data_IF_104002161679
#
_entry.id   IF_104002161679
#
_cell.length_a   1.000
_cell.length_b   1.000
_cell.length_c   1.000
_cell.angle_alpha   90.00
_cell.angle_beta   90.00
_cell.angle_gamma   90.00
#
_symmetry.space_group_name_H-M   'P 1'
#
loop_
_entity.id
_entity.type
_entity.pdbx_description
1 polymer ?
#
# COMPACT_ATOMS: atom_id res chain seq x y z
N UNK A 1 -2.83 -8.83 -11.08
CA UNK A 1 -1.68 -9.13 -11.85
C UNK A 1 -1.58 -8.34 -13.30
N UNK A 2 -1.85 -8.79 -14.23
CA UNK A 2 -2.08 -7.94 -15.33
C UNK A 2 -2.43 -6.84 -15.42
N UNK A 3 -3.71 -6.56 -14.93
CA UNK A 3 -3.93 -4.66 -14.63
C UNK A 3 -2.77 -3.82 -13.78
N UNK A 4 -2.18 -4.78 -13.04
CA UNK A 4 -1.04 -4.09 -12.23
C UNK A 4 0.27 -3.96 -12.80
N UNK A 5 0.38 -4.62 -14.24
CA UNK A 5 1.50 -4.43 -15.09
C UNK A 5 1.00 -3.30 -16.54
N UNK A 6 -0.05 -3.23 -16.69
CA UNK A 6 -1.08 -2.22 -17.77
C UNK A 6 -0.66 -0.63 -16.50
N UNK A 7 -1.06 -0.89 -15.36
CA UNK A 7 -1.18 0.55 -14.91
C UNK A 7 0.07 0.93 -14.47
N UNK A 8 1.15 0.32 -14.46
CA UNK A 8 2.90 0.61 -14.64
C UNK A 8 3.18 0.83 -16.04
N UNK A 9 2.53 0.24 -16.86
CA UNK A 9 3.56 0.60 -18.34
C UNK A 9 2.40 2.05 -19.19
N UNK A 10 1.70 1.99 -18.18
CA UNK A 10 1.06 3.65 -18.14
C UNK A 10 1.24 4.47 -17.44
N UNK A 11 2.00 4.74 -16.39
CA UNK A 11 2.59 5.40 -16.03
C UNK A 11 1.77 5.44 -14.70
N UNK A 12 0.50 5.27 -14.44
CA UNK A 12 -0.81 5.55 -13.91
C UNK A 12 0.20 5.36 -11.98
N UNK A 13 -1.34 5.37 -11.31
CA UNK A 13 -1.30 5.10 -9.63
C UNK A 13 -2.58 4.17 -9.07
N UNK A 14 -2.06 2.92 -7.92
CA UNK A 14 -2.88 2.24 -7.90
C UNK A 14 -3.44 3.02 -6.26
N UNK A 15 -4.74 3.41 -5.97
CA UNK A 15 -5.08 3.58 -4.64
C UNK A 15 -5.43 2.84 -3.34
N UNK A 16 -4.74 2.23 -2.72
CA UNK A 16 -4.66 0.74 -1.94
C UNK A 16 -5.87 1.12 -1.48
N UNK A 17 -6.64 0.41 -1.25
CA UNK A 17 -8.22 0.61 -0.29
C UNK A 17 -7.94 0.11 1.22
N UNK A 18 -8.50 1.01 2.00
CA UNK A 18 -8.58 0.46 3.67
C UNK A 18 -10.26 -0.09 3.74
N UNK A 19 -9.94 -1.37 2.97
CA UNK A 19 -11.70 -2.38 3.37
C UNK A 19 -11.21 -3.54 3.71
N UNK A 20 -11.77 -4.07 4.69
CA UNK A 20 -11.92 -5.38 5.20
C UNK A 20 -12.62 -6.18 4.70
N UNK A 21 -13.54 -5.98 3.77
CA UNK A 21 -14.86 -6.87 3.34
C UNK A 21 -13.60 -7.42 1.40
N UNK A 22 -12.70 -6.48 1.17
CA UNK A 22 -12.30 -6.76 -0.42
C UNK A 22 -10.56 -7.27 0.06
N UNK A 23 -10.25 -7.38 0.75
CA UNK A 23 -8.58 -7.52 1.04
C UNK A 23 -8.90 -9.09 2.27
N UNK A 24 -8.36 -10.01 1.20
CA UNK A 24 -8.32 -10.94 0.75
C UNK A 24 -9.93 -11.74 1.21
N UNK A 25 -10.64 -11.02 1.30
CA UNK A 25 -12.17 -11.70 1.21
C UNK A 25 -12.45 -12.76 2.93
N UNK A 26 -13.60 -13.47 2.28
CA UNK A 26 -14.04 -14.02 4.04
C UNK A 26 -13.53 -14.53 4.58
N UNK A 27 -12.29 -15.00 4.42
CA UNK A 27 -11.40 -15.95 4.89
C UNK A 27 -11.05 -15.13 6.29
N UNK A 28 -10.39 -13.67 5.67
CA UNK A 28 -9.85 -12.94 6.95
C UNK A 28 -10.96 -12.08 7.78
N UNK A 29 -11.97 -11.92 7.60
CA UNK A 29 -12.89 -11.47 8.33
C UNK A 29 -13.22 -12.90 9.60
N UNK A 30 -12.99 -13.79 8.88
CA UNK A 30 -13.00 -14.93 10.79
C UNK A 30 -11.67 -15.20 11.23
N UNK A 31 -10.39 -14.26 10.84
CA UNK A 31 -9.26 -14.19 11.43
C UNK A 31 -9.46 -12.83 12.53
N UNK A 32 -9.55 -11.70 11.31
CA UNK A 32 -10.08 -10.33 12.61
C UNK A 32 -11.13 -10.95 14.17
N UNK A 33 -12.29 -11.38 13.67
CA UNK A 33 -13.05 -11.65 14.50
C UNK A 33 -12.82 -12.06 16.11
N UNK A 34 -11.75 -13.25 15.33
CA UNK A 34 -11.34 -14.29 16.60
C UNK A 34 -9.51 -13.46 16.88
N UNK A 35 -9.34 -12.66 16.43
CA UNK A 35 -7.78 -11.97 16.80
C UNK A 35 -8.28 -11.15 18.32
N UNK A 36 -7.27 -11.27 19.00
CA UNK A 36 -7.57 -9.90 20.14
C UNK A 36 -7.26 -8.65 20.05
N UNK A 37 -8.27 -7.97 20.21
CA UNK A 37 -8.67 -6.45 20.08
C UNK A 37 -7.03 -5.73 20.36
N UNK A 38 -6.16 -5.39 21.39
CA UNK A 38 -4.56 -5.44 20.83
C UNK A 38 -3.82 -6.17 19.50
N UNK A 39 -4.54 -7.30 19.26
CA UNK A 39 -3.21 -7.55 17.60
C UNK A 39 -4.59 -6.63 16.62
N UNK A 40 -6.10 -6.55 16.45
CA UNK A 40 -6.38 -6.06 15.12
C UNK A 40 -5.67 -5.16 14.71
N UNK A 41 -5.14 -3.59 14.89
CA UNK A 41 -4.15 -3.24 14.41
C UNK A 41 -3.00 -3.51 13.61
N UNK A 42 -2.89 -4.74 14.17
CA UNK A 42 -1.31 -4.98 13.78
C UNK A 42 -1.78 -6.29 12.62
N UNK A 43 -3.20 -6.53 12.89
CA UNK A 43 -3.25 -7.59 11.56
C UNK A 43 -4.27 -6.92 10.16
N UNK A 44 -4.91 -4.77 10.58
CA UNK A 44 -5.45 -4.59 9.93
C UNK A 44 -3.89 -4.05 8.74
N UNK A 45 -2.73 -3.41 9.63
CA UNK A 45 -1.70 -3.05 8.80
C UNK A 45 -1.39 -4.09 7.90
N UNK A 46 -0.77 -5.10 8.66
CA UNK A 46 -0.53 -6.97 7.52
C UNK A 46 -1.40 -6.65 6.41
N UNK A 47 -2.79 -6.55 6.62
CA UNK A 47 -3.88 -6.82 5.55
C UNK A 47 -3.41 -5.74 4.30
N UNK A 48 -3.46 -4.36 5.01
CA UNK A 48 -2.94 -3.50 3.51
C UNK A 48 -1.92 -3.39 2.98
N UNK A 49 -0.64 -4.00 3.93
CA UNK A 49 0.68 -4.09 3.58
C UNK A 49 0.72 -5.58 2.72
N UNK A 50 0.18 -6.56 2.44
CA UNK A 50 -0.04 -7.38 1.96
C UNK A 50 -0.23 -7.42 0.52
N UNK A 51 -1.32 -6.63 0.30
CA UNK A 51 -1.53 -5.91 -0.73
C UNK A 51 -0.30 -5.60 -1.65
N UNK A 52 0.22 -4.56 -0.74
CA UNK A 52 1.25 -3.21 -1.27
C UNK A 52 2.16 -4.26 -1.40
N UNK A 53 3.30 -4.98 -0.77
CA UNK A 53 4.13 -5.93 -1.52
C UNK A 53 3.51 -6.62 -2.46
N UNK A 54 2.24 -7.10 -2.91
CA UNK A 54 1.89 -8.03 -3.78
C UNK A 54 2.28 -7.21 -5.21
N UNK A 55 1.62 -5.91 -5.13
CA UNK A 55 2.04 -4.96 -6.60
C UNK A 55 3.53 -4.65 -6.72
N UNK A 56 4.28 -4.46 -5.40
CA UNK A 56 5.87 -4.56 -5.91
C UNK A 56 6.28 -5.38 -6.46
N UNK A 57 5.83 -6.77 -5.94
CA UNK A 57 6.82 -7.84 -6.24
C UNK A 57 5.99 -8.19 -8.18
N UNK A 58 4.75 -7.97 -8.19
CA UNK A 58 3.99 -8.13 -9.53
C UNK A 58 5.02 -7.51 -10.61
N UNK A 59 5.53 -5.79 -10.03
CA UNK A 59 6.33 -5.27 -11.33
C UNK A 59 7.71 -5.88 -10.53
N UNK A 60 8.24 -5.85 -10.38
CA UNK A 60 10.00 -6.69 -9.78
C UNK A 60 10.15 -8.17 -10.93
N UNK A 61 8.83 -9.20 -10.28
CA UNK A 61 9.20 -10.72 -10.97
C UNK A 61 8.86 -10.41 -12.59
N UNK A 62 7.80 -9.54 -13.03
CA UNK A 62 7.12 -9.61 -14.54
C UNK A 62 8.05 -8.57 -15.40
N UNK A 63 8.28 -7.30 -14.77
CA UNK A 63 9.22 -6.15 -15.33
C UNK A 63 10.03 -5.59 -15.20
N UNK A 64 11.22 -6.48 -13.82
CA UNK A 64 12.45 -6.05 -13.58
C UNK A 64 12.28 -4.75 -13.57
N UNK A 65 11.44 -4.35 -12.65
CA UNK A 65 11.12 -2.77 -12.32
C UNK A 65 10.61 -2.42 -10.85
N UNK A 66 11.17 -1.24 -10.16
CA UNK A 66 10.87 -1.14 -9.19
C UNK A 66 9.26 -0.08 -9.11
N UNK A 67 8.13 -0.85 -8.28
CA UNK A 67 7.09 -0.63 -8.65
C UNK A 67 6.51 -0.29 -7.13
N UNK A 68 7.55 0.85 -6.53
CA UNK A 68 7.00 1.53 -5.46
C UNK A 68 5.95 2.96 -6.19
N UNK A 69 6.82 3.40 -6.68
CA UNK A 69 5.87 4.91 -7.35
C UNK A 69 4.38 4.50 -7.82
N UNK A 70 3.99 3.39 -7.87
CA UNK A 70 2.59 3.17 -7.90
C UNK A 70 1.86 3.06 -7.15
N UNK A 71 1.75 3.03 -6.12
CA UNK A 71 1.15 2.66 -4.68
C UNK A 71 0.70 3.66 -3.93
N UNK A 72 -0.46 4.15 -3.73
CA UNK A 72 -0.90 5.41 -2.69
C UNK A 72 -1.81 4.28 -2.53
N UNK A 73 -2.60 6.02 -0.97
CA UNK A 73 -3.31 4.95 -0.54
C UNK A 73 -5.19 5.76 -0.36
N UNK A 74 -5.75 4.87 -0.79
CA UNK A 74 -7.00 5.04 -1.24
C UNK A 74 -7.76 4.84 -0.33
N UNK A 75 -8.07 5.85 0.59
CA UNK A 75 -9.11 5.77 2.10
C UNK A 75 -10.29 5.94 1.66
N UNK A 76 -10.71 5.93 0.55
CA UNK A 76 -12.70 6.33 0.29
C UNK A 76 -13.09 6.04 1.63
N UNK A 77 -12.87 6.93 2.43
CA UNK A 77 -13.44 7.25 3.91
C UNK A 77 -14.69 7.56 3.99
N UNK A 78 -15.29 8.08 2.93
CA UNK A 78 -16.63 8.76 2.98
C UNK A 78 -17.67 7.24 2.05
N UNK A 79 -17.06 6.82 1.54
CA UNK A 79 -17.62 5.37 1.15
C UNK A 79 -17.60 4.56 0.80
N UNK A 80 -16.39 4.16 2.20
CA UNK A 80 -16.38 2.42 2.82
C UNK A 80 -17.70 1.91 3.07
N UNK A 81 -17.99 0.74 2.63
CA UNK A 81 -19.11 -0.14 3.97
C UNK A 81 -17.70 -1.13 4.20
N UNK A 82 -17.78 -1.19 5.45
CA UNK A 82 -16.21 -1.85 6.53
C UNK A 82 -15.27 -1.36 6.25
N UNK A 83 -15.07 -0.19 7.03
CA UNK A 83 -13.41 0.56 6.82
C UNK A 83 -12.87 -0.46 8.28
N UNK A 84 -11.43 -0.34 8.42
CA UNK A 84 -10.87 -0.96 8.99
C UNK A 84 -10.97 -0.54 10.50
N UNK A 85 -11.63 -1.18 11.33
CA UNK A 85 -12.33 -0.26 12.56
C UNK A 85 -11.52 0.52 13.64
N UNK A 86 -10.13 0.44 13.54
CA UNK A 86 -8.99 1.08 14.26
C UNK A 86 -8.73 2.62 13.39
N UNK A 87 -9.18 2.55 11.93
CA UNK A 87 -8.96 3.44 11.29
C UNK A 87 -10.03 3.72 10.55
N UNK A 88 -11.07 3.97 10.81
CA UNK A 88 -12.14 4.43 10.11
C UNK A 88 -12.64 5.99 10.10
N UNK A 89 -11.85 6.73 9.98
CA UNK A 89 -11.87 8.57 9.66
C UNK A 89 -10.81 8.83 9.63
N UNK A 90 -11.22 10.61 8.55
CA UNK A 90 -9.86 11.17 8.69
C UNK A 90 -8.93 11.33 9.94
N UNK A 91 -9.66 11.30 11.09
CA UNK A 91 -8.76 11.94 12.27
C UNK A 91 -7.61 10.67 12.32
N UNK A 92 -8.02 9.37 12.42
CA UNK A 92 -7.39 8.15 12.51
C UNK A 92 -6.06 7.82 11.42
N UNK A 93 -6.11 8.60 10.52
CA UNK A 93 -5.57 8.53 9.12
C UNK A 93 -3.73 8.41 9.40
N UNK A 94 -3.34 9.61 10.67
CA UNK A 94 -2.04 10.09 11.31
C UNK A 94 -1.47 8.47 11.73
N UNK A 95 -2.71 8.58 12.52
CA UNK A 95 -2.88 7.27 13.71
C UNK A 95 -2.24 5.90 12.69
N UNK A 96 -2.50 5.26 11.46
CA UNK A 96 -2.67 4.71 10.62
C UNK A 96 -1.33 4.61 10.10
N UNK A 97 -0.93 6.01 9.77
CA UNK A 97 0.31 6.23 8.80
C UNK A 97 1.59 5.67 9.94
N UNK A 98 1.99 6.08 11.11
CA UNK A 98 2.32 5.95 12.26
C UNK A 98 2.43 4.47 12.74
N UNK A 99 1.15 4.00 13.19
CA UNK A 99 1.53 2.42 13.14
C UNK A 99 1.89 1.56 11.76
N UNK A 100 1.80 2.33 10.82
CA UNK A 100 2.77 1.57 9.70
C UNK A 100 4.11 1.73 9.87
N UNK A 101 4.67 2.79 9.97
CA UNK A 101 6.07 3.73 9.88
C UNK A 101 6.34 2.28 11.23
N UNK A 102 5.74 2.14 12.61
CA UNK A 102 6.54 1.31 13.59
C UNK A 102 6.75 -0.25 13.58
N UNK A 103 5.16 -0.90 12.54
CA UNK A 103 5.77 -1.93 12.05
C UNK A 103 6.58 -2.25 11.29
N UNK A 104 6.45 -1.60 10.46
CA UNK A 104 7.84 -1.86 9.38
C UNK A 104 9.02 -1.47 10.40
N UNK A 105 9.43 -0.99 10.26
CA UNK A 105 10.73 -0.11 11.68
C UNK A 105 11.00 -1.33 12.32
N UNK A 106 9.88 -2.34 13.08
CA UNK A 106 10.08 -2.96 14.08
C UNK A 106 9.58 -4.61 13.51
N UNK A 107 9.81 -4.67 12.24
CA UNK A 107 9.13 -6.05 11.03
C UNK A 107 9.93 -7.31 11.68
N UNK A 108 11.22 -6.88 11.86
CA UNK A 108 12.38 -8.09 12.56
C UNK A 108 11.11 -8.80 13.70
N UNK A 109 10.94 -8.21 14.74
CA UNK A 109 9.83 -8.60 16.25
C UNK A 109 8.56 -9.09 15.94
N UNK A 110 8.56 -8.70 14.33
CA UNK A 110 6.48 -9.23 14.22
C UNK A 110 7.06 -10.86 14.54
N UNK A 111 5.63 -11.16 15.31
CA UNK A 111 5.15 -12.71 15.74
C UNK A 111 5.27 -13.15 14.68
N UNK A 112 5.51 -14.76 14.27
CA UNK A 112 4.83 -15.40 13.02
C UNK A 112 3.32 -15.61 13.34
N UNK A 113 2.91 -15.22 11.93
CA UNK A 113 1.33 -14.87 11.93
C UNK A 113 1.04 -13.57 11.36
N UNK A 114 1.56 -12.78 11.73
CA UNK A 114 1.25 -11.14 11.72
C UNK A 114 2.10 -10.31 10.87
N UNK A 115 3.03 -11.33 10.36
CA UNK A 115 4.00 -10.76 8.83
C UNK A 115 3.34 -10.67 7.88
N UNK A 116 4.09 -9.26 7.12
CA UNK A 116 3.19 -9.42 5.66
C UNK A 116 3.09 -10.90 5.03
N UNK A 117 1.69 -11.18 4.12
CA UNK A 117 2.12 -12.62 3.61
C UNK A 117 2.46 -12.28 2.26
N UNK A 118 3.31 -13.56 2.15
CA UNK A 118 3.86 -13.50 0.36
C UNK A 118 2.91 -14.34 -0.43
N UNK A 119 1.96 -13.32 -0.72
CA UNK A 119 0.40 -13.89 -2.11
C UNK A 119 0.97 -14.55 -3.50
N UNK A 120 2.36 -14.04 -3.67
CA UNK A 120 3.01 -13.58 -4.86
C UNK A 120 3.83 -15.52 -5.04
N UNK A 121 4.21 -15.89 -3.97
CA UNK A 121 5.15 -17.18 -4.20
C UNK A 121 3.92 -18.24 -3.88
N UNK A 122 2.72 -18.00 -3.35
CA UNK A 122 1.75 -18.53 -2.32
C UNK A 122 0.42 -18.28 -2.86
N UNK A 123 -0.29 -18.60 -3.82
CA UNK A 123 -2.21 -18.11 -3.71
C UNK A 123 -2.70 -18.26 -2.80
N UNK A 124 -2.74 -18.89 -1.59
CA UNK A 124 -3.32 -19.17 -0.46
C UNK A 124 -2.54 -18.36 0.62
N UNK A 125 -1.70 -17.54 0.41
CA UNK A 125 -0.99 -16.60 1.59
C UNK A 125 -0.42 -16.93 3.08
N UNK A 126 0.00 -18.23 2.56
CA UNK A 126 0.43 -18.90 4.10
C UNK A 126 1.69 -18.50 3.98
N UNK A 127 2.32 -18.17 3.05
CA UNK A 127 3.99 -17.90 3.58
C UNK A 127 4.18 -16.36 3.89
N UNK A 128 4.97 -16.03 4.64
CA UNK A 128 5.63 -14.83 4.89
C UNK A 128 6.50 -14.42 4.45
N UNK A 129 6.98 -13.25 4.02
CA UNK A 129 8.27 -12.40 3.81
C UNK A 129 9.12 -12.69 5.13
N UNK A 130 10.26 -12.67 4.84
CA UNK A 130 11.38 -12.50 5.74
C UNK A 130 11.51 -11.21 5.73
N UNK A 131 12.44 -10.41 6.99
CA UNK A 131 12.86 -9.27 7.05
C UNK A 131 13.82 -9.06 5.89
N UNK A 132 14.70 -9.65 5.42
CA UNK A 132 15.34 -9.71 4.42
C UNK A 132 15.05 -9.47 2.79
N UNK A 133 13.59 -9.87 2.35
CA UNK A 133 12.88 -10.12 1.40
C UNK A 133 12.31 -8.57 1.42
N UNK A 134 11.79 -8.11 2.67
CA UNK A 134 11.20 -6.64 2.62
C UNK A 134 11.99 -5.80 2.84
N UNK A 135 13.33 -6.22 3.14
CA UNK A 135 14.64 -4.72 3.08
C UNK A 135 14.92 -5.10 1.71
N UNK A 136 14.89 -5.85 0.93
CA UNK A 136 15.52 -6.14 -0.35
C UNK A 136 14.27 -5.32 -1.49
N UNK A 137 12.70 -5.52 -1.22
CA UNK A 137 11.62 -4.68 -1.66
C UNK A 137 11.36 -3.16 -1.51
N UNK A 138 12.39 -2.83 -0.50
CA UNK A 138 12.47 -1.63 -0.07
C UNK A 138 13.41 -0.73 -1.07
N UNK A 139 14.63 -1.47 -2.19
CA UNK A 139 15.82 -1.14 -3.19
C UNK A 139 16.00 -0.09 -1.90
N UNK A 140 16.54 0.08 -0.93
CA UNK A 140 17.57 0.65 0.16
C UNK A 140 16.64 1.93 0.45
N UNK A 141 15.53 2.18 0.24
CA UNK A 141 14.46 3.33 1.09
C UNK A 141 14.53 2.72 2.53
N UNK A 142 14.52 4.05 3.38
CA UNK A 142 13.92 3.87 4.82
C UNK A 142 12.51 4.06 4.95
N UNK A 143 12.16 3.43 5.75
CA UNK A 143 10.80 3.28 6.36
C UNK A 143 10.15 3.81 6.16
N UNK A 144 10.96 5.24 6.38
CA UNK A 144 9.84 6.63 6.46
C UNK A 144 9.67 7.03 4.87
N UNK A 145 10.62 6.76 3.97
CA UNK A 145 10.49 6.89 2.73
C UNK A 145 10.02 6.39 2.13
N UNK A 146 9.33 5.02 2.43
CA UNK A 146 8.53 4.23 2.17
C UNK A 146 7.09 4.19 2.46
N UNK A 147 6.74 4.49 3.59
CA UNK A 147 5.52 5.44 4.49
C UNK A 147 4.64 6.83 3.66
N UNK A 148 6.15 7.43 3.56
CA UNK A 148 5.95 8.74 3.19
C UNK A 148 5.52 8.59 1.42
N UNK A 149 5.80 7.88 1.02
CA UNK A 149 5.81 7.59 -0.61
C UNK A 149 4.23 7.15 -0.77
N UNK A 150 3.54 6.56 -0.22
CA UNK A 150 2.58 5.47 -0.21
C UNK A 150 1.65 6.87 0.51
N UNK A 151 1.53 7.92 1.27
CA UNK A 151 0.60 8.93 1.74
C UNK A 151 0.73 10.11 1.03
N UNK A 152 2.08 10.43 0.66
CA UNK A 152 2.02 11.84 0.12
C UNK A 152 2.71 11.70 -1.34
N UNK A 153 4.23 11.77 -0.94
CA UNK A 153 5.02 11.72 -2.24
C UNK A 153 4.68 11.26 -3.98
N UNK A 154 3.61 9.73 -3.79
CA UNK A 154 3.80 9.77 -5.18
C UNK A 154 2.43 10.03 -6.21
N UNK A 155 1.49 10.50 -5.24
CA UNK A 155 0.21 11.07 -5.37
C UNK A 155 0.43 12.84 -5.98
N UNK A 156 1.57 13.69 -5.32
CA UNK A 156 2.09 14.83 -5.50
C UNK A 156 2.88 14.76 -6.55
N UNK A 157 3.87 13.49 -7.03
CA UNK A 157 4.63 13.11 -8.22
C UNK A 157 4.28 13.46 -9.36
N UNK A 158 2.76 12.34 -9.00
CA UNK A 158 2.06 12.23 -10.42
C UNK A 158 1.23 13.48 -10.80
N UNK A 159 0.94 14.39 -10.04
CA UNK A 159 -0.05 15.30 -9.85
C UNK A 159 0.88 16.10 -10.64
N UNK A 160 1.91 16.76 -10.04
CA UNK A 160 3.24 17.60 -10.77
C UNK A 160 3.22 17.25 -12.62
N UNK A 161 2.94 15.92 -12.74
CA UNK A 161 3.81 15.55 -13.95
C UNK A 161 2.39 15.61 -14.85
N UNK A 162 1.16 15.39 -14.20
CA UNK A 162 -0.02 15.00 -15.03
C UNK A 162 -1.13 16.83 -15.33
N UNK A 163 -1.12 17.15 -14.03
CA UNK A 163 -2.29 18.25 -13.70
C UNK A 163 -1.44 19.45 -14.23
N UNK A 164 -0.42 19.66 -15.38
CA UNK A 164 -0.22 20.85 -15.86
C UNK A 164 -0.75 21.50 -17.14
N UNK A 165 -0.75 22.93 -16.98
CA UNK A 165 -0.84 23.08 -18.46
C UNK A 165 -0.34 22.44 -19.57
N UNK A 166 1.33 22.48 -19.35
CA UNK A 166 2.01 21.83 -20.31
C UNK A 166 1.72 20.38 -20.57
N UNK A 167 1.11 19.48 -19.77
CA UNK A 167 0.57 18.05 -19.97
C UNK A 167 -0.62 17.99 -20.78
N UNK A 168 -1.61 19.33 -20.62
CA UNK A 168 -2.98 19.49 -21.19
C UNK A 168 -2.81 20.48 -22.31
N UNK A 169 -1.87 20.91 -23.00
CA UNK A 169 -2.27 21.64 -24.15
C UNK A 169 -0.67 22.05 -24.55
N UNK A 170 0.40 21.07 -24.46
CA UNK A 170 1.52 21.37 -24.96
C UNK A 170 2.28 22.70 -24.33
N UNK A 171 3.73 22.24 -24.65
CA UNK A 171 4.79 23.61 -23.89
C UNK A 171 4.51 24.95 -24.50
N UNK A 172 4.48 25.88 -24.03
CA UNK A 172 4.27 26.75 -24.30
C UNK A 172 3.02 27.83 -23.67
N UNK A 173 2.05 26.85 -23.49
CA UNK A 173 0.89 27.78 -22.76
C UNK A 173 1.16 28.07 -20.82
N UNK A 174 -0.22 29.08 -20.41
CA UNK A 174 0.64 29.51 -19.13
C UNK A 174 -0.39 28.98 -18.24
N UNK A 175 0.23 29.02 -16.59
CA UNK A 175 -0.49 27.65 -15.60
C UNK A 175 -1.88 27.93 -15.74
N UNK A 176 -2.93 27.26 -15.37
CA UNK A 176 -4.06 27.18 -15.04
C UNK A 176 -4.48 27.85 -14.03
N UNK A 177 -3.50 27.27 -13.01
CA UNK A 177 -3.37 27.57 -11.11
C UNK A 177 -2.54 28.94 -10.88
N UNK A 178 -2.85 30.39 -10.88
CA UNK A 178 -1.92 31.86 -10.24
C UNK A 178 -1.67 31.81 -8.59
#
# INVERSE_FOLDING_TARGET
DEDITEIFESDGLIGVLMHEGRMPGKIYKKTIRNTPDDKKPLLQIQLFLTNVYHIVQVIEQKLMHDGWKLITLGSDMDGLIDPFDDYNDSGTLMKFRNDMYTYLDTYAEQEPGYRIKNIYANTDGSVEFTEAEIRMLHHGRTVSEVVNGMFYKHSETFLSKYFTTEYLHGPGTQPLIT
#
